data_IF_666940290811
#
_entry.id   IF_666940290811
#
_cell.length_a   1.000
_cell.length_b   1.000
_cell.length_c   1.000
_cell.angle_alpha   90.00
_cell.angle_beta   90.00
_cell.angle_gamma   90.00
#
_symmetry.space_group_name_H-M   'P 1'
#
loop_
_entity.id
_entity.type
_entity.pdbx_description
1 polymer ?
#
# COMPACT_ATOMS: atom_id res chain seq x y z
N UNK A 1 17.99 64.68 -12.14
CA UNK A 1 19.16 64.88 -11.66
C UNK A 1 18.46 64.71 -9.71
N UNK A 2 18.68 63.93 -8.81
CA UNK A 2 19.02 63.93 -7.47
C UNK A 2 18.74 62.88 -7.25
N UNK A 3 19.83 61.66 -6.85
CA UNK A 3 19.82 60.72 -5.88
C UNK A 3 19.73 61.30 -4.37
N UNK A 4 18.75 60.42 -3.53
CA UNK A 4 19.60 60.49 -1.80
C UNK A 4 18.94 59.17 -1.53
N UNK A 5 19.74 58.24 -1.58
CA UNK A 5 19.94 57.19 -0.16
C UNK A 5 20.24 57.41 1.01
N UNK A 6 19.25 57.40 1.25
CA UNK A 6 18.99 57.67 3.28
C UNK A 6 19.34 56.10 3.93
N UNK A 7 20.55 56.11 4.46
CA UNK A 7 20.51 54.85 5.16
C UNK A 7 19.70 54.70 6.52
N UNK A 8 19.24 53.67 6.92
CA UNK A 8 18.29 53.42 7.78
C UNK A 8 19.49 52.80 9.22
N UNK A 9 19.13 53.33 10.64
CA UNK A 9 20.18 53.01 11.24
C UNK A 9 19.95 51.92 12.14
N UNK A 10 21.06 51.19 12.40
CA UNK A 10 21.06 50.01 13.15
C UNK A 10 20.62 49.82 14.52
N UNK A 11 19.10 49.32 15.20
CA UNK A 11 19.31 49.32 16.58
C UNK A 11 18.25 48.07 17.19
N UNK A 12 19.44 46.73 16.72
CA UNK A 12 18.93 45.82 17.20
C UNK A 12 19.79 45.75 18.74
N UNK A 13 19.34 46.13 19.30
CA UNK A 13 19.79 46.33 21.10
C UNK A 13 20.39 44.80 21.52
N UNK A 14 21.82 44.83 21.90
CA UNK A 14 22.21 43.26 22.34
C UNK A 14 21.50 42.83 24.01
N UNK A 15 20.32 43.42 24.53
CA UNK A 15 19.73 43.61 25.27
C UNK A 15 18.90 42.10 25.70
N UNK A 16 18.00 41.66 24.23
CA UNK A 16 16.95 40.73 24.44
C UNK A 16 17.72 39.37 24.30
N UNK A 17 19.00 39.34 23.80
CA UNK A 17 19.58 37.87 23.90
C UNK A 17 19.79 37.73 25.35
N UNK A 18 20.25 37.99 26.38
CA UNK A 18 20.38 37.88 27.73
C UNK A 18 19.35 37.68 28.47
N UNK A 19 18.45 37.65 28.52
CA UNK A 19 17.04 37.56 29.14
C UNK A 19 16.37 36.51 29.12
N UNK A 20 17.07 35.54 28.13
CA UNK A 20 16.25 34.26 27.93
C UNK A 20 17.24 32.90 28.24
N UNK A 21 17.94 33.65 29.36
CA UNK A 21 19.19 32.49 29.54
C UNK A 21 19.08 32.13 30.88
N UNK A 22 17.81 32.38 31.75
CA UNK A 22 17.75 32.79 33.49
C UNK A 22 16.01 31.76 33.42
N UNK A 23 15.94 30.95 32.53
CA UNK A 23 14.30 30.31 32.62
C UNK A 23 15.12 28.70 32.91
N UNK A 24 15.26 28.23 33.90
CA UNK A 24 15.23 27.07 34.46
C UNK A 24 13.60 26.24 34.72
N UNK A 25 13.03 26.49 33.46
CA UNK A 25 11.38 25.55 33.83
C UNK A 25 11.87 23.98 33.30
N UNK A 26 12.59 23.61 34.33
CA UNK A 26 12.59 21.84 33.91
C UNK A 26 11.27 21.38 33.96
N UNK A 27 11.14 21.04 32.29
CA UNK A 27 10.19 20.24 31.79
C UNK A 27 10.15 19.03 32.66
N UNK A 28 9.67 18.10 33.18
CA UNK A 28 9.47 16.85 33.43
C UNK A 28 9.76 16.63 31.88
N UNK A 29 10.68 15.38 31.70
CA UNK A 29 10.57 14.50 30.92
C UNK A 29 9.80 13.30 31.25
N UNK A 30 9.11 13.32 30.18
CA UNK A 30 7.85 12.35 30.64
C UNK A 30 8.56 11.27 29.72
N UNK A 31 9.53 10.52 30.11
CA UNK A 31 10.53 9.31 30.15
C UNK A 31 8.94 8.22 30.41
N UNK A 32 8.58 8.37 29.59
CA UNK A 32 7.44 6.82 29.20
C UNK A 32 8.69 5.95 29.12
N UNK A 33 8.29 5.01 29.58
CA UNK A 33 9.35 3.73 30.28
C UNK A 33 9.04 3.20 28.82
N UNK A 34 10.27 2.99 27.57
CA UNK A 34 10.35 2.11 26.86
C UNK A 34 9.27 1.06 26.48
N UNK A 35 7.68 1.00 26.75
CA UNK A 35 7.11 -0.48 26.75
C UNK A 35 7.24 -1.47 26.47
N UNK A 36 8.00 -2.20 26.11
CA UNK A 36 8.64 -3.51 25.32
C UNK A 36 6.82 -3.44 24.35
N UNK A 37 7.14 -3.07 23.05
CA UNK A 37 6.65 -3.56 22.57
C UNK A 37 6.03 -5.26 22.37
N UNK A 38 4.67 -5.92 22.91
CA UNK A 38 4.95 -7.13 23.14
C UNK A 38 5.35 -7.83 22.19
N UNK A 39 6.59 -8.62 21.81
CA UNK A 39 7.11 -9.40 20.59
C UNK A 39 5.91 -10.63 20.25
N UNK A 40 5.35 -10.89 19.19
CA UNK A 40 4.65 -10.85 18.49
C UNK A 40 5.31 -12.64 19.20
N UNK A 41 4.00 -13.58 18.82
CA UNK A 41 4.24 -14.89 19.46
C UNK A 41 4.75 -15.20 18.12
N UNK A 42 6.21 -15.60 17.80
CA UNK A 42 6.88 -15.92 16.76
C UNK A 42 6.83 -17.31 16.86
N UNK A 43 5.49 -18.15 15.68
CA UNK A 43 5.33 -19.08 15.31
C UNK A 43 7.19 -19.40 15.29
N UNK A 44 7.80 -20.43 15.27
CA UNK A 44 8.97 -20.98 14.80
C UNK A 44 9.38 -21.23 13.23
N UNK A 45 10.04 -20.55 12.62
CA UNK A 45 9.77 -21.02 10.93
C UNK A 45 10.06 -22.37 11.09
N UNK A 46 9.70 -22.94 9.66
CA UNK A 46 8.96 -24.16 9.48
C UNK A 46 10.97 -24.72 8.88
N UNK A 47 11.06 -25.97 9.18
CA UNK A 47 12.54 -26.59 9.19
C UNK A 47 12.17 -26.90 7.57
N UNK A 48 13.88 -26.90 6.85
CA UNK A 48 13.84 -26.78 5.03
C UNK A 48 13.40 -28.46 4.72
N UNK A 49 13.49 -29.13 5.66
CA UNK A 49 12.92 -30.53 5.46
C UNK A 49 11.23 -30.91 5.59
N UNK A 50 10.41 -29.84 6.00
CA UNK A 50 9.38 -29.38 6.01
C UNK A 50 8.41 -28.88 5.33
N UNK A 51 9.29 -27.93 4.87
CA UNK A 51 9.22 -27.08 3.74
C UNK A 51 8.65 -27.40 1.84
N UNK A 52 7.85 -26.65 2.14
CA UNK A 52 7.72 -27.02 0.35
C UNK A 52 8.01 -26.01 -0.77
N UNK A 53 8.95 -27.12 -0.86
CA UNK A 53 10.04 -25.86 -2.09
C UNK A 53 10.46 -26.99 -2.81
N UNK A 54 10.01 -26.67 -3.93
CA UNK A 54 10.19 -27.39 -5.29
C UNK A 54 11.85 -26.51 -6.09
N UNK A 55 12.88 -26.59 -4.97
CA UNK A 55 14.06 -25.78 -5.74
C UNK A 55 14.50 -26.16 -6.68
N UNK A 56 14.79 -25.94 -8.43
CA UNK A 56 15.74 -26.55 -9.52
C UNK A 56 16.68 -26.08 -9.52
N UNK A 57 17.20 -24.91 -9.02
CA UNK A 57 18.15 -24.04 -9.27
C UNK A 57 19.59 -25.23 -8.89
N UNK A 58 19.95 -24.45 -10.30
CA UNK A 58 20.83 -24.87 -10.86
C UNK A 58 22.32 -24.02 -11.75
N UNK A 59 23.25 -23.79 -11.15
CA UNK A 59 24.57 -23.16 -11.94
C UNK A 59 24.29 -23.18 -13.00
N UNK A 60 24.19 -22.13 -13.90
CA UNK A 60 24.39 -22.36 -15.90
C UNK A 60 23.38 -23.22 -16.58
N UNK A 61 22.08 -23.14 -15.70
CA UNK A 61 20.96 -23.93 -16.76
C UNK A 61 20.35 -22.34 -16.62
N UNK A 62 19.78 -22.60 -18.65
CA UNK A 62 19.15 -21.63 -18.88
C UNK A 62 17.91 -22.72 -19.47
N UNK A 63 16.43 -22.04 -18.42
CA UNK A 63 15.42 -22.60 -18.42
C UNK A 63 14.53 -21.58 -19.35
N UNK A 64 14.87 -22.45 -21.12
CA UNK A 64 13.80 -22.03 -21.42
C UNK A 64 13.92 -20.16 -22.12
N UNK A 65 12.87 -20.01 -23.35
CA UNK A 65 12.33 -18.98 -24.52
C UNK A 65 12.15 -17.51 -22.54
N UNK A 66 12.61 -17.90 -21.41
CA UNK A 66 12.23 -16.72 -20.29
C UNK A 66 12.99 -15.55 -20.62
N UNK A 67 12.75 -14.53 -21.03
CA UNK A 67 13.11 -12.83 -20.89
C UNK A 67 13.43 -12.57 -20.09
N UNK A 68 12.47 -12.76 -18.92
CA UNK A 68 12.94 -11.90 -18.08
C UNK A 68 13.79 -12.30 -16.81
N UNK A 69 14.64 -11.87 -16.28
CA UNK A 69 15.80 -12.70 -15.15
C UNK A 69 15.12 -12.92 -14.09
N UNK A 70 13.99 -11.91 -13.10
CA UNK A 70 13.22 -12.31 -12.16
C UNK A 70 12.80 -12.97 -11.76
N UNK A 71 11.63 -13.38 -13.18
CA UNK A 71 11.00 -14.41 -13.76
C UNK A 71 12.10 -15.65 -13.40
N UNK A 72 12.57 -15.64 -14.04
CA UNK A 72 13.59 -17.35 -14.72
C UNK A 72 14.48 -17.41 -12.92
N UNK A 73 14.92 -16.49 -12.12
CA UNK A 73 14.97 -16.94 -10.72
C UNK A 73 13.84 -17.50 -9.69
N UNK A 74 12.47 -16.71 -9.95
CA UNK A 74 11.77 -16.73 -9.18
C UNK A 74 11.19 -18.58 -9.14
N UNK A 75 11.39 -18.67 -10.76
CA UNK A 75 11.03 -20.14 -11.13
C UNK A 75 11.67 -21.28 -10.52
N UNK A 76 13.11 -21.27 -10.51
CA UNK A 76 14.54 -21.89 -10.44
C UNK A 76 14.30 -21.93 -8.61
N UNK A 77 14.28 -21.02 -8.18
CA UNK A 77 14.42 -20.80 -6.73
C UNK A 77 12.90 -21.76 -5.91
N UNK A 78 11.92 -21.79 -6.51
CA UNK A 78 11.26 -22.61 -6.42
C UNK A 78 9.58 -21.44 -5.14
N UNK A 79 9.57 -20.43 -5.62
CA UNK A 79 9.26 -19.34 -5.19
C UNK A 79 7.76 -19.09 -5.82
N UNK A 80 7.23 -19.05 -7.59
CA UNK A 80 6.59 -19.24 -8.07
C UNK A 80 6.33 -20.65 -9.06
N UNK A 81 4.95 -21.23 -9.20
CA UNK A 81 5.22 -22.24 -10.27
C UNK A 81 3.98 -21.22 -11.34
N UNK A 82 4.07 -21.58 -12.79
CA UNK A 82 2.75 -21.76 -13.55
C UNK A 82 1.64 -22.16 -13.51
N UNK A 83 0.39 -21.81 -13.53
CA UNK A 83 -0.84 -22.26 -13.67
C UNK A 83 -1.25 -21.75 -15.36
N UNK A 84 -1.37 -21.15 -15.39
CA UNK A 84 -2.00 -20.54 -16.76
C UNK A 84 -1.39 -19.51 -17.13
N UNK A 85 -1.40 -18.90 -18.77
CA UNK A 85 -0.57 -17.64 -18.91
C UNK A 85 -1.18 -16.48 -18.09
N UNK A 86 -0.32 -15.68 -17.39
CA UNK A 86 -0.34 -14.83 -16.99
C UNK A 86 -0.98 -14.60 -15.13
N UNK A 87 -1.13 -16.24 -15.10
CA UNK A 87 -1.46 -16.87 -13.29
C UNK A 87 -0.28 -18.16 -12.80
N UNK A 88 0.04 -17.66 -11.81
CA UNK A 88 1.03 -18.11 -10.60
C UNK A 88 0.67 -18.29 -9.32
N UNK A 89 1.05 -19.57 -9.38
CA UNK A 89 0.90 -20.24 -7.64
C UNK A 89 1.91 -19.59 -6.86
N UNK A 90 1.33 -18.85 -6.01
CA UNK A 90 2.93 -18.57 -4.85
C UNK A 90 3.02 -19.62 -4.04
N UNK A 91 4.67 -20.11 -3.79
CA UNK A 91 4.81 -21.01 -3.17
C UNK A 91 5.14 -20.04 -1.66
N UNK A 92 4.97 -20.81 -0.55
CA UNK A 92 5.19 -20.59 0.76
C UNK A 92 6.19 -19.77 1.09
N UNK A 93 7.05 -19.70 0.92
CA UNK A 93 8.82 -18.94 1.11
C UNK A 93 8.23 -17.63 0.15
N UNK A 94 7.61 -17.74 -0.94
CA UNK A 94 7.18 -15.71 -1.90
C UNK A 94 5.60 -15.75 -1.14
N UNK A 95 5.16 -16.72 -0.27
CA UNK A 95 4.05 -15.89 0.40
C UNK A 95 4.36 -15.12 1.52
N UNK A 96 4.73 -15.28 2.39
CA UNK A 96 6.13 -15.19 3.55
C UNK A 96 6.41 -13.71 3.26
N UNK A 97 7.13 -13.78 2.23
CA UNK A 97 8.02 -12.26 1.62
C UNK A 97 6.63 -11.33 1.56
N UNK A 98 5.45 -11.58 0.40
CA UNK A 98 4.44 -11.00 -0.08
C UNK A 98 4.00 -10.34 1.33
N UNK A 99 3.34 -11.47 2.09
CA UNK A 99 3.19 -10.58 3.67
C UNK A 99 3.55 -9.76 4.16
N UNK A 100 4.98 -10.08 4.18
CA UNK A 100 5.88 -9.02 4.98
C UNK A 100 6.10 -7.58 4.21
N UNK A 101 5.61 -7.45 3.07
CA UNK A 101 5.74 -6.14 1.93
C UNK A 101 4.34 -5.75 2.38
N UNK A 102 3.23 -6.55 2.37
CA UNK A 102 1.53 -6.15 3.06
C UNK A 102 1.39 -5.23 4.21
N UNK A 103 2.10 -5.72 5.30
CA UNK A 103 1.96 -5.57 6.31
C UNK A 103 2.96 -4.20 6.79
N UNK A 104 4.41 -4.19 5.67
CA UNK A 104 4.71 -3.19 5.49
C UNK A 104 3.97 -1.25 4.79
N UNK A 105 3.44 -2.05 4.17
CA UNK A 105 2.45 -0.94 2.54
C UNK A 105 1.49 -0.14 3.80
N UNK A 106 0.63 -1.40 4.85
CA UNK A 106 0.09 -1.04 5.60
C UNK A 106 -0.15 -0.26 7.04
N UNK A 107 1.16 -0.89 7.25
CA UNK A 107 1.90 0.11 8.59
C UNK A 107 2.37 1.07 8.28
N UNK A 108 2.63 2.02 6.59
CA UNK A 108 2.87 3.62 6.38
C UNK A 108 1.38 3.77 5.91
N UNK A 109 0.23 3.34 5.26
CA UNK A 109 -0.79 4.03 5.16
C UNK A 109 -1.90 4.08 6.32
N UNK A 110 -1.20 3.10 7.38
CA UNK A 110 -1.93 3.32 8.78
C UNK A 110 -1.44 4.49 9.14
N UNK A 111 -0.19 5.07 9.10
CA UNK A 111 0.58 5.93 9.90
C UNK A 111 0.14 7.46 8.94
N UNK A 112 -0.42 7.67 7.95
CA UNK A 112 -0.94 8.45 6.82
C UNK A 112 -2.64 8.56 7.34
N UNK A 113 -3.11 7.69 8.18
CA UNK A 113 -4.58 7.75 8.58
C UNK A 113 -5.33 7.11 7.50
N UNK A 114 -5.09 6.47 6.77
CA UNK A 114 -5.53 5.40 5.95
C UNK A 114 -6.35 4.43 6.48
N UNK A 115 -7.42 3.96 6.20
CA UNK A 115 -8.30 3.24 6.47
C UNK A 115 -8.52 1.70 5.61
N UNK A 116 -8.19 0.48 6.05
CA UNK A 116 -7.79 -1.13 5.10
C UNK A 116 -9.24 -1.38 5.43
N UNK A 117 -10.12 -1.45 3.95
CA UNK A 117 -11.48 -2.05 3.68
C UNK A 117 -10.97 -2.95 2.57
N UNK A 118 -12.01 -3.92 2.19
CA UNK A 118 -11.90 -5.27 1.66
C UNK A 118 -12.95 -5.10 0.42
N UNK A 119 -12.94 -4.91 -0.94
CA UNK A 119 -13.61 -4.87 -1.83
C UNK A 119 -13.93 -6.13 -3.03
N UNK A 120 -15.08 -6.45 -3.19
CA UNK A 120 -15.30 -7.90 -4.07
C UNK A 120 -14.13 -7.25 -5.37
N UNK A 121 -13.74 -8.60 -5.38
CA UNK A 121 -13.30 -8.92 -6.81
C UNK A 121 -13.76 -8.91 -8.38
N UNK A 122 -15.32 -8.98 -7.84
CA UNK A 122 -16.35 -9.23 -9.12
C UNK A 122 -17.18 -8.31 -8.90
N UNK A 123 -17.16 -7.42 -9.64
CA UNK A 123 -18.17 -6.19 -9.72
C UNK A 123 -19.37 -5.91 -11.23
N UNK A 124 -20.39 -5.50 -10.48
CA UNK A 124 -21.55 -5.52 -11.23
C UNK A 124 -21.59 -4.83 -12.55
N UNK A 125 -21.90 -5.13 -13.51
CA UNK A 125 -21.37 -4.14 -14.83
C UNK A 125 -22.29 -3.01 -15.00
N UNK A 126 -23.78 -3.13 -14.26
CA UNK A 126 -24.16 -1.42 -14.36
C UNK A 126 -23.44 -0.57 -13.64
N UNK A 127 -22.58 -1.14 -12.73
CA UNK A 127 -21.28 0.22 -11.75
C UNK A 127 -20.75 0.75 -12.58
N UNK A 128 -20.22 -0.38 -13.67
CA UNK A 128 -19.53 0.89 -14.88
C UNK A 128 -19.91 1.13 -16.08
N UNK A 129 -21.30 0.71 -15.94
CA UNK A 129 -21.90 1.26 -17.01
C UNK A 129 -22.50 2.77 -16.18
N UNK A 130 -22.67 2.94 -15.65
CA UNK A 130 -22.98 4.60 -14.88
C UNK A 130 -21.36 5.41 -15.27
N UNK A 131 -20.08 4.63 -14.84
CA UNK A 131 -19.13 5.32 -15.36
C UNK A 131 -18.79 6.14 -16.29
N UNK A 132 -19.21 5.08 -17.32
CA UNK A 132 -19.02 4.94 -18.89
C UNK A 132 -17.52 4.17 -18.98
N UNK A 133 -17.23 3.68 -18.38
CA UNK A 133 -16.06 2.62 -18.27
C UNK A 133 -15.81 1.26 -19.12
N UNK A 134 -17.50 0.95 -19.11
CA UNK A 134 -18.05 -0.49 -19.54
C UNK A 134 -17.22 -0.41 -21.16
N UNK A 135 -17.77 0.26 -21.76
CA UNK A 135 -17.08 -0.08 -23.77
C UNK A 135 -15.79 0.52 -23.58
N UNK A 136 -15.31 1.27 -22.71
CA UNK A 136 -14.07 1.84 -22.96
C UNK A 136 -12.91 1.02 -22.69
N UNK A 137 -12.70 0.37 -21.56
CA UNK A 137 -12.00 -0.71 -21.48
C UNK A 137 -12.05 -1.58 -22.38
N UNK A 138 -12.69 -2.14 -23.50
CA UNK A 138 -12.48 -3.00 -24.54
C UNK A 138 -12.14 -4.21 -24.13
N UNK A 139 -11.37 -4.94 -24.68
CA UNK A 139 -11.20 -6.68 -24.57
C UNK A 139 -9.99 -6.74 -23.56
N UNK A 140 -9.90 -5.92 -22.58
CA UNK A 140 -8.97 -6.59 -21.75
C UNK A 140 -9.72 -6.59 -20.54
N UNK A 141 -10.90 -5.98 -20.53
CA UNK A 141 -11.73 -5.93 -19.17
C UNK A 141 -12.53 -7.50 -19.53
N UNK A 142 -12.30 -8.67 -18.13
CA UNK A 142 -12.91 -9.87 -18.05
C UNK A 142 -14.23 -9.55 -17.95
N UNK A 143 -15.28 -10.25 -18.46
CA UNK A 143 -16.75 -10.28 -18.42
C UNK A 143 -17.15 -11.24 -18.50
N UNK A 144 -18.19 -11.53 -17.43
CA UNK A 144 -18.72 -13.09 -17.27
C UNK A 144 -19.96 -12.79 -16.91
N UNK A 145 -21.39 -13.69 -17.45
CA UNK A 145 -22.52 -13.54 -17.08
C UNK A 145 -22.74 -14.86 -16.02
N UNK A 146 -23.73 -14.64 -14.50
CA UNK A 146 -24.11 -15.26 -14.26
C UNK A 146 -24.93 -16.14 -14.52
N UNK A 147 -25.44 -16.89 -14.02
CA UNK A 147 -26.50 -18.31 -14.12
C UNK A 147 -28.01 -17.52 -13.60
N UNK A 148 -27.94 -16.27 -13.54
CA UNK A 148 -29.36 -15.42 -13.68
C UNK A 148 -29.18 -14.75 -14.97
N UNK A 149 -28.26 -14.53 -15.80
CA UNK A 149 -28.28 -13.92 -16.78
C UNK A 149 -27.62 -12.06 -16.23
N UNK A 150 -27.49 -12.44 -15.28
CA UNK A 150 -26.70 -11.31 -14.13
C UNK A 150 -25.20 -10.82 -15.10
N UNK A 151 -24.91 -9.44 -15.80
CA UNK A 151 -23.41 -8.92 -16.35
C UNK A 151 -22.41 -8.91 -14.72
N UNK A 152 -21.65 -9.40 -14.64
CA UNK A 152 -20.57 -8.97 -14.31
C UNK A 152 -18.78 -8.76 -14.67
N UNK A 153 -18.13 -8.26 -14.23
CA UNK A 153 -16.57 -8.05 -14.77
C UNK A 153 -15.93 -8.48 -13.21
N UNK A 154 -14.68 -9.11 -13.87
CA UNK A 154 -13.58 -8.96 -12.75
C UNK A 154 -12.76 -7.73 -12.98
N UNK A 155 -13.06 -6.19 -11.71
CA UNK A 155 -12.62 -5.16 -11.11
C UNK A 155 -10.78 -5.04 -11.85
N UNK A 156 -10.33 -4.58 -12.80
CA UNK A 156 -8.88 -4.12 -12.82
C UNK A 156 -8.59 -3.47 -11.74
N UNK A 157 -9.98 -2.15 -11.46
CA UNK A 157 -9.30 -1.79 -10.70
C UNK A 157 -10.84 -0.96 -9.64
N UNK A 158 -10.59 -0.38 -8.85
CA UNK A 158 -12.22 -0.10 -7.78
C UNK A 158 -12.39 1.19 -7.84
N UNK A 159 -12.18 2.21 -8.35
CA UNK A 159 -12.59 3.62 -8.10
C UNK A 159 -14.42 3.93 -8.46
N UNK A 160 -15.00 3.17 -8.77
CA UNK A 160 -16.30 2.73 -9.09
C UNK A 160 -16.59 2.20 -7.94
N UNK A 161 -16.38 1.33 -7.53
CA UNK A 161 -16.79 0.60 -6.35
C UNK A 161 -17.09 1.08 -5.14
N UNK A 162 -15.42 1.56 -4.83
CA UNK A 162 -15.56 2.72 -3.98
C UNK A 162 -16.26 4.34 -3.25
N UNK A 163 -16.63 4.11 -5.13
CA UNK A 163 -17.72 5.87 -5.01
C UNK A 163 -18.83 5.40 -4.64
N UNK A 164 -19.39 3.46 -5.33
CA UNK A 164 -20.59 3.88 -4.87
C UNK A 164 -20.70 3.39 -3.38
N UNK A 165 -20.14 2.25 -2.56
CA UNK A 165 -19.96 2.53 -1.76
C UNK A 165 -19.92 3.82 -0.93
N UNK A 166 -19.24 4.82 -0.88
CA UNK A 166 -19.16 5.91 -0.54
C UNK A 166 -20.53 6.56 -0.73
N UNK A 167 -21.72 6.66 -1.91
CA UNK A 167 -22.57 7.12 -2.01
C UNK A 167 -23.69 6.63 -1.41
N UNK A 168 -23.60 5.38 -1.14
CA UNK A 168 -24.49 4.45 -0.41
C UNK A 168 -24.82 4.86 1.31
N UNK A 169 -23.74 5.37 1.55
CA UNK A 169 -23.42 5.94 3.05
C UNK A 169 -23.96 7.64 3.29
N UNK A 170 -25.74 6.94 3.58
CA UNK A 170 -26.34 8.49 3.70
C UNK A 170 -26.28 9.08 4.97
N UNK A 171 -24.89 8.22 5.88
CA UNK A 171 -24.59 9.28 7.19
C UNK A 171 -23.40 9.52 7.11
N UNK A 172 -22.67 9.64 6.03
CA UNK A 172 -21.51 10.70 5.73
C UNK A 172 -21.68 11.83 5.84
N UNK A 173 -21.70 12.88 6.69
CA UNK A 173 -21.52 14.23 6.59
C UNK A 173 -20.17 14.80 6.46
N UNK A 174 -20.04 16.05 5.26
CA UNK A 174 -18.85 17.10 5.32
C UNK A 174 -18.12 17.16 6.39
N UNK A 175 -18.23 16.75 8.04
CA UNK A 175 -17.76 16.93 9.09
C UNK A 175 -16.86 15.64 9.27
N UNK A 176 -17.23 14.43 8.24
CA UNK A 176 -16.27 13.34 8.59
C UNK A 176 -14.89 13.50 7.49
N UNK A 177 -14.96 14.15 6.84
CA UNK A 177 -14.06 14.67 5.30
C UNK A 177 -13.03 15.17 5.77
N UNK A 178 -11.34 15.08 5.75
CA UNK A 178 -10.74 14.07 4.46
C UNK A 178 -10.76 12.97 4.99
N UNK A 179 -11.31 11.66 4.11
CA UNK A 179 -11.38 10.64 4.27
C UNK A 179 -10.35 9.75 3.11
N UNK A 180 -9.92 8.29 3.61
CA UNK A 180 -8.34 8.06 3.15
C UNK A 180 -8.94 6.32 3.28
N UNK A 181 -9.09 5.77 2.00
CA UNK A 181 -9.51 4.60 1.86
C UNK A 181 -8.84 3.40 1.28
N UNK A 182 -8.21 2.64 1.59
CA UNK A 182 -7.04 1.54 0.35
C UNK A 182 -7.57 -0.03 0.60
N UNK A 183 -7.50 -0.24 0.05
CA UNK A 183 -7.49 -1.95 0.23
C UNK A 183 -6.28 -2.47 -0.30
#
# INVERSE_FOLDING_TARGET
MHHCHRKLPNLLSRTLFKALKRSNISSPIYTSPLTSIPSKPTIPPPLVSRLFLPSNYREGQESGDLTCRSQRLMLQTGLIHPSNPGCFYYLPVALRSMEKLVRLIDEEMHAIGGQKIDMPTLCSAELWKKSGRWELMGKEMFRLLDRHNAEYCLGPTHEEAVTELFASQTTISYKKLPLLLYQ
#
